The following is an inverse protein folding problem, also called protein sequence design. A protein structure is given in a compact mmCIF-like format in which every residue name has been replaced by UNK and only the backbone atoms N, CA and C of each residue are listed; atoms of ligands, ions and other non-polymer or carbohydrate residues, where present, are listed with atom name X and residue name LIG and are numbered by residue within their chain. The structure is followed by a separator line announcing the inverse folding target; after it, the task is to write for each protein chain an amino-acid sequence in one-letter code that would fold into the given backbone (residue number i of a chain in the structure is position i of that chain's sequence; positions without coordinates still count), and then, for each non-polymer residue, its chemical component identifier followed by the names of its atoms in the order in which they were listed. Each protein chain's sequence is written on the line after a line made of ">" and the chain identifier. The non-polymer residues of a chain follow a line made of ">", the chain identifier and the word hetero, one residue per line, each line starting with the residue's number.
data_IF_750084020480
#
_entry.id   IF_750084020480
#
_cell.length_a   1.000
_cell.length_b   1.000
_cell.length_c   1.000
_cell.angle_alpha   90.00
_cell.angle_beta   90.00
_cell.angle_gamma   90.00
#
_symmetry.space_group_name_H-M   'P 1'
#
loop_
_entity.id
_entity.type
_entity.pdbx_description
1 polymer ?
#
# COMPACT_ATOMS: atom_id res chain seq x y z
N UNK A 1 -2.38 12.75 -2.66
CA UNK A 1 -2.20 11.33 -2.22
C UNK A 1 -0.98 10.78 -1.90
N UNK A 2 -1.02 10.19 -1.46
CA UNK A 2 0.57 9.02 -0.95
C UNK A 2 0.31 7.98 -0.68
N UNK A 3 0.50 6.75 -1.60
CA UNK A 3 0.69 5.36 -0.90
C UNK A 3 2.04 4.67 -1.03
N UNK A 4 2.35 3.91 0.10
CA UNK A 4 3.08 2.91 0.66
C UNK A 4 2.78 1.58 0.82
N UNK A 5 4.23 0.73 0.91
CA UNK A 5 4.04 -0.62 1.79
C UNK A 5 3.63 -0.14 3.48
N UNK A 6 2.62 -0.82 4.02
CA UNK A 6 3.00 -1.28 5.21
C UNK A 6 4.29 -1.31 6.06
N UNK A 7 4.78 -0.89 7.41
CA UNK A 7 6.33 -0.95 7.63
C UNK A 7 5.75 -0.96 9.22
N UNK A 8 6.34 -1.91 10.32
CA UNK A 8 6.75 -2.32 11.54
C UNK A 8 7.45 -1.80 11.91
N UNK A 9 8.25 -1.18 13.31
CA UNK A 9 9.29 -1.02 14.32
C UNK A 9 9.57 -2.28 14.63
N UNK A 10 10.70 -2.58 14.33
CA UNK A 10 11.53 -3.77 14.63
C UNK A 10 12.48 -4.62 15.64
N UNK A 11 12.88 -2.92 16.34
CA UNK A 11 14.04 -2.44 16.50
C UNK A 11 14.25 -3.63 18.38
N UNK A 12 14.07 -4.12 18.81
CA UNK A 12 13.80 -4.68 19.99
C UNK A 12 13.24 -6.31 20.47
N UNK A 13 12.58 -6.72 19.60
CA UNK A 13 12.14 -7.96 19.67
C UNK A 13 13.23 -9.47 19.80
N UNK A 14 12.64 -9.91 20.28
CA UNK A 14 13.68 -11.88 20.96
C UNK A 14 13.47 -11.70 18.83
N UNK A 15 13.96 -13.30 18.46
CA UNK A 15 14.34 -13.57 17.57
C UNK A 15 12.88 -14.43 16.91
N UNK A 16 12.16 -14.82 17.79
CA UNK A 16 11.25 -15.82 17.81
C UNK A 16 9.83 -14.97 17.68
N UNK A 17 9.84 -14.01 18.09
CA UNK A 17 9.06 -12.70 18.09
C UNK A 17 8.90 -11.95 16.74
N UNK A 18 10.52 -11.49 16.25
CA UNK A 18 10.77 -10.96 15.03
C UNK A 18 10.16 -11.68 13.52
N UNK A 19 10.32 -13.15 14.46
CA UNK A 19 9.54 -13.88 12.72
C UNK A 19 8.14 -14.03 12.35
N UNK A 20 7.40 -13.85 13.90
CA UNK A 20 5.61 -13.92 13.54
C UNK A 20 5.88 -12.26 12.97
N UNK A 21 6.31 -11.16 13.84
CA UNK A 21 6.12 -10.06 13.38
C UNK A 21 6.10 -9.88 11.44
N UNK A 22 7.02 -10.65 11.66
CA UNK A 22 7.46 -9.90 10.04
C UNK A 22 6.53 -11.16 8.99
N UNK A 23 5.99 -12.60 9.49
CA UNK A 23 5.09 -13.10 8.95
C UNK A 23 3.57 -12.59 8.97
N UNK A 24 3.57 -11.32 9.93
CA UNK A 24 2.04 -10.85 9.65
C UNK A 24 1.83 -9.15 9.28
N UNK A 25 3.23 -8.93 9.55
CA UNK A 25 3.66 -7.66 7.85
C UNK A 25 3.23 -8.08 6.79
N UNK A 26 4.08 -9.43 6.38
CA UNK A 26 3.64 -9.87 4.65
C UNK A 26 2.09 -9.87 4.29
N UNK A 27 1.54 -10.60 4.89
CA UNK A 27 -0.17 -10.87 5.63
C UNK A 27 -0.88 -9.42 5.32
N UNK A 28 -0.10 -8.50 5.61
CA UNK A 28 -0.59 -6.91 6.16
C UNK A 28 -0.46 -6.25 4.88
N UNK A 29 0.50 -6.84 3.86
CA UNK A 29 0.84 -6.30 2.83
C UNK A 29 0.60 -6.61 1.72
N UNK A 30 0.25 -8.04 1.81
CA UNK A 30 -1.17 -9.22 0.91
C UNK A 30 -2.59 -8.52 0.82
N UNK A 31 -2.78 -8.39 2.21
CA UNK A 31 -4.37 -8.16 2.11
C UNK A 31 -4.66 -6.61 1.69
N UNK A 32 -3.75 -5.12 1.71
CA UNK A 32 -3.70 -4.41 1.40
C UNK A 32 -3.61 -4.47 -0.04
N UNK A 33 -2.86 -4.76 -0.62
CA UNK A 33 -2.59 -4.92 -2.07
C UNK A 33 -3.60 -5.28 -2.80
N UNK A 34 -4.40 -6.57 -1.69
CA UNK A 34 -5.73 -6.57 -2.70
C UNK A 34 -7.15 -5.71 -2.60
N UNK A 35 -6.65 -5.12 -1.33
CA UNK A 35 -7.92 -4.15 -1.96
C UNK A 35 -7.62 -3.32 -2.20
N UNK A 36 -6.44 -2.62 -2.93
CA UNK A 36 -6.26 -1.49 -3.23
C UNK A 36 -6.35 -2.32 -5.17
N UNK A 37 -6.06 -3.43 -5.37
CA UNK A 37 -6.25 -4.01 -6.44
C UNK A 37 -7.86 -3.87 -6.69
N UNK A 38 -8.66 -4.24 -5.79
CA UNK A 38 -10.08 -4.74 -5.99
C UNK A 38 -10.70 -2.74 -5.93
N UNK A 39 -10.83 -1.93 -5.44
CA UNK A 39 -11.28 -0.53 -5.70
C UNK A 39 -10.57 0.33 -6.66
N UNK A 40 -9.38 0.15 -7.22
CA UNK A 40 -8.77 0.69 -8.14
C UNK A 40 -8.84 0.05 -9.58
N UNK A 41 -9.11 -1.03 -9.60
CA UNK A 41 -9.33 -1.98 -10.58
C UNK A 41 -7.73 -2.43 -11.41
N UNK A 42 -6.89 -2.12 -10.57
CA UNK A 42 -5.21 -2.57 -11.49
C UNK A 42 -5.11 -4.07 -10.63
N UNK A 43 -4.57 -4.65 -11.76
CA UNK A 43 -3.86 -5.67 -11.47
C UNK A 43 -2.84 -5.49 -9.64
N UNK A 44 -2.74 -6.73 -9.76
CA UNK A 44 -2.08 -7.04 -8.14
C UNK A 44 -0.32 -6.25 -7.80
N UNK A 45 0.43 -6.54 -9.40
CA UNK A 45 1.36 -6.92 -9.55
C UNK A 45 2.35 -4.57 -9.59
N UNK A 46 1.05 -4.45 -10.64
CA UNK A 46 0.94 -2.93 -10.41
C UNK A 46 1.26 -2.08 -9.06
N UNK A 47 -0.11 -2.31 -8.36
CA UNK A 47 -0.22 -2.31 -7.16
C UNK A 47 1.07 -2.44 -6.02
N UNK A 48 1.06 -3.51 -5.88
CA UNK A 48 2.30 -3.79 -4.84
C UNK A 48 3.85 -3.13 -5.29
N UNK A 49 3.91 -2.83 -6.99
CA UNK A 49 5.18 -1.90 -7.59
C UNK A 49 5.18 -0.78 -6.83
N UNK A 50 4.59 -0.45 -7.21
CA UNK A 50 3.73 1.30 -6.74
C UNK A 50 4.01 1.41 -5.31
N UNK A 51 3.69 0.63 -4.40
CA UNK A 51 3.46 0.54 -3.26
C UNK A 51 4.88 0.23 -2.53
N UNK A 52 6.14 -0.03 -3.27
CA UNK A 52 7.48 -0.30 -2.89
C UNK A 52 8.38 0.58 -1.99
N UNK A 53 7.84 1.83 -2.88
CA UNK A 53 8.40 3.34 -2.25
C UNK A 53 6.97 4.01 -1.93
N UNK A 54 7.65 5.47 -1.04
CA UNK A 54 6.22 6.18 -1.29
C UNK A 54 6.20 7.15 -2.69
N UNK A 55 5.12 7.18 -2.98
CA UNK A 55 4.82 7.21 -3.94
C UNK A 55 3.96 8.52 -4.15
N UNK A 56 4.04 9.57 -4.02
CA UNK A 56 2.99 11.25 -3.70
C UNK A 56 2.65 11.39 -5.47
N UNK A 57 1.47 11.48 -5.45
CA UNK A 57 0.14 11.84 -6.53
C UNK A 57 -0.34 13.22 -6.10
N UNK A 58 -0.56 13.88 -7.24
CA UNK A 58 -1.47 14.88 -7.54
C UNK A 58 -2.79 14.52 -7.47
N UNK A 59 -3.91 15.13 -7.63
CA UNK A 59 -5.15 14.67 -7.15
C UNK A 59 -5.73 14.49 -8.76
N UNK A 60 -4.98 14.70 -10.05
CA UNK A 60 -5.31 14.08 -11.21
C UNK A 60 -4.90 12.36 -11.61
N UNK A 61 -3.32 12.71 -10.81
CA UNK A 61 -2.64 11.27 -11.14
C UNK A 61 -3.42 10.47 -9.98
N UNK A 62 -3.71 10.98 -8.66
CA UNK A 62 -4.56 10.05 -7.98
C UNK A 62 -6.02 9.66 -8.64
N UNK A 63 -6.73 10.48 -9.12
CA UNK A 63 -7.92 9.97 -9.99
C UNK A 63 -7.55 8.93 -11.32
N UNK A 64 -6.50 9.38 -11.86
CA UNK A 64 -6.15 8.40 -13.04
C UNK A 64 -5.26 7.04 -12.50
N UNK A 65 -4.85 6.98 -11.21
CA UNK A 65 -4.87 6.00 -10.47
C UNK A 65 -6.13 5.43 -10.46
N UNK A 66 -7.08 5.87 -9.71
CA UNK A 66 -8.25 4.75 -9.53
C UNK A 66 -8.26 5.31 -7.85
N UNK A 67 -7.87 5.71 -7.64
CA UNK A 67 -7.68 6.06 -5.64
C UNK A 67 -8.77 7.36 -5.61
N UNK A 68 -9.26 8.09 -6.20
CA UNK A 68 -10.29 9.29 -6.39
C UNK A 68 -11.19 9.11 -7.67
N UNK A 69 -12.72 9.16 -7.17
CA UNK A 69 -13.21 9.33 -8.45
C UNK A 69 -13.88 10.29 -9.08
N UNK A 70 -13.22 11.26 -8.14
CA UNK A 70 -13.56 12.60 -8.83
C UNK A 70 -12.94 13.87 -8.25
N UNK A 71 -11.93 14.99 -9.09
CA UNK A 71 -11.59 16.30 -8.40
C UNK A 71 -12.29 17.30 -8.50
N UNK A 72 -12.78 17.90 -7.62
CA UNK A 72 -13.56 19.35 -8.00
C UNK A 72 -13.05 20.14 -8.54
N UNK A 73 -13.55 21.02 -9.19
CA UNK A 73 -13.08 22.27 -9.68
C UNK A 73 -13.98 23.55 -9.16
N UNK A 74 -13.84 24.37 -8.53
CA UNK A 74 -14.38 26.13 -8.45
C UNK A 74 -14.39 26.76 -9.74
#
# INVERSE_FOLDING_TARGET
>A
VMIHQPASSFYEAPTGEFILEAEELLKLRETITRVYGQRTGKSLWVVSEDMERDVFMSATEAQAHGLVDLVAVE
#
